data_IF_973461245766
#
_entry.id   IF_973461245766
#
_cell.length_a   1.000
_cell.length_b   1.000
_cell.length_c   1.000
_cell.angle_alpha   90.00
_cell.angle_beta   90.00
_cell.angle_gamma   90.00
#
_symmetry.space_group_name_H-M   'P 1'
#
loop_
_entity.id
_entity.type
_entity.pdbx_description
1 polymer ?
#
# COMPACT_ATOMS: atom_id res chain seq x y z
N UNK A 1 10.94 -28.42 -14.39
CA UNK A 1 10.90 -27.56 -15.09
C UNK A 1 12.08 -26.46 -14.43
N UNK A 2 12.87 -25.77 -15.43
CA UNK A 2 13.86 -24.79 -14.94
C UNK A 2 13.42 -23.38 -14.74
N UNK A 3 13.78 -23.43 -12.93
CA UNK A 3 13.53 -22.21 -12.60
C UNK A 3 13.98 -21.01 -12.90
N UNK A 4 13.01 -20.13 -13.24
CA UNK A 4 13.59 -18.99 -14.39
C UNK A 4 13.18 -17.91 -13.57
N UNK A 5 14.24 -17.72 -12.50
CA UNK A 5 14.44 -16.42 -11.40
C UNK A 5 15.78 -16.98 -10.46
N UNK A 6 16.41 -16.76 -10.88
CA UNK A 6 18.23 -16.98 -9.60
C UNK A 6 18.19 -15.80 -9.14
N UNK A 7 17.33 -15.47 -7.78
CA UNK A 7 17.60 -14.22 -7.57
C UNK A 7 18.87 -14.43 -6.12
N UNK A 8 19.56 -14.11 -6.71
CA UNK A 8 21.34 -13.94 -5.20
C UNK A 8 20.87 -12.80 -4.71
N UNK A 9 20.48 -12.89 -3.22
CA UNK A 9 20.83 -11.85 -2.50
C UNK A 9 22.23 -11.73 -2.00
N UNK A 10 22.51 -11.01 -2.33
CA UNK A 10 23.87 -10.79 -0.94
C UNK A 10 23.98 -10.58 0.27
N UNK A 11 24.47 -11.37 1.18
CA UNK A 11 24.63 -11.54 2.24
C UNK A 11 25.68 -10.56 3.04
N UNK A 12 25.77 -9.24 2.99
CA UNK A 12 26.72 -8.54 3.33
C UNK A 12 26.30 -7.88 4.59
N UNK A 13 24.98 -7.61 5.61
CA UNK A 13 25.09 -7.26 6.76
C UNK A 13 24.25 -5.81 6.52
N UNK A 14 24.86 -5.16 5.33
CA UNK A 14 23.81 -3.54 5.31
C UNK A 14 22.17 -3.70 4.82
N UNK A 15 21.74 -5.02 4.54
CA UNK A 15 20.08 -4.96 5.04
C UNK A 15 19.60 -4.56 6.09
N UNK A 16 20.57 -4.55 7.43
CA UNK A 16 20.01 -4.52 8.69
C UNK A 16 20.08 -2.70 8.76
N UNK A 17 21.06 -2.11 8.26
CA UNK A 17 21.42 -0.61 8.09
C UNK A 17 20.27 0.00 7.44
N UNK A 18 20.33 1.35 8.27
CA UNK A 18 19.17 2.39 7.59
C UNK A 18 19.89 3.62 7.02
N UNK A 19 19.10 3.96 5.93
CA UNK A 19 19.08 5.31 5.58
C UNK A 19 18.95 7.11 6.55
N UNK A 20 19.16 8.22 5.65
CA UNK A 20 18.91 9.31 6.73
C UNK A 20 17.52 8.99 7.15
N UNK A 21 16.73 8.44 6.46
CA UNK A 21 15.44 8.47 6.90
C UNK A 21 14.52 7.16 7.57
N UNK A 22 15.65 6.19 8.44
CA UNK A 22 15.47 5.50 8.82
C UNK A 22 14.83 3.85 7.81
N UNK A 23 15.07 4.23 6.77
CA UNK A 23 14.92 3.09 5.50
C UNK A 23 15.46 1.97 5.35
N UNK A 24 15.44 0.90 5.33
CA UNK A 24 16.06 -0.40 4.69
C UNK A 24 16.58 -0.47 3.48
N UNK A 25 17.80 -0.47 2.89
CA UNK A 25 17.62 -0.85 1.77
C UNK A 25 16.35 -1.03 0.36
N UNK A 26 15.58 -2.32 0.75
CA UNK A 26 14.45 -2.44 -0.01
C UNK A 26 13.87 -1.16 -0.33
N UNK A 27 13.13 -0.87 1.15
CA UNK A 27 12.75 0.47 1.02
C UNK A 27 13.30 1.54 0.67
N UNK A 28 14.72 1.90 0.53
CA UNK A 28 14.96 2.91 -0.30
C UNK A 28 15.23 2.77 -1.72
N UNK A 29 15.13 1.56 -2.00
CA UNK A 29 15.74 0.92 -3.47
C UNK A 29 14.13 1.37 -3.99
N UNK A 30 12.73 1.08 -3.16
CA UNK A 30 11.60 1.46 -3.62
C UNK A 30 10.87 2.54 -3.73
N UNK A 31 11.35 3.26 -2.38
CA UNK A 31 11.29 5.30 -2.67
C UNK A 31 12.02 5.78 -3.64
N UNK A 32 13.57 5.55 -4.17
CA UNK A 32 14.11 5.72 -5.66
C UNK A 32 13.19 5.84 -6.61
N UNK A 33 12.27 4.71 -6.57
CA UNK A 33 11.15 4.84 -7.64
C UNK A 33 9.74 5.32 -7.54
N UNK A 34 9.48 6.07 -6.56
CA UNK A 34 8.29 6.75 -6.56
C UNK A 34 7.84 7.76 -7.72
N UNK A 35 8.67 7.92 -8.34
CA UNK A 35 8.36 9.19 -9.30
C UNK A 35 7.38 7.88 -10.89
N UNK A 36 7.39 6.85 -10.58
CA UNK A 36 7.12 5.62 -11.39
C UNK A 36 5.16 5.81 -11.16
N UNK A 37 4.55 6.11 -12.68
CA UNK A 37 3.43 6.08 -12.38
C UNK A 37 2.84 4.57 -12.34
N UNK A 38 3.42 3.24 -12.42
CA UNK A 38 3.41 2.19 -12.12
C UNK A 38 4.94 1.23 -11.69
N UNK A 39 4.28 0.78 -10.28
CA UNK A 39 5.91 0.01 -9.41
C UNK A 39 5.50 -1.53 -9.01
N UNK A 40 6.16 -2.35 -9.17
CA UNK A 40 6.02 -3.61 -8.93
C UNK A 40 7.03 -3.60 -8.33
N UNK A 41 6.98 -4.47 -6.69
CA UNK A 41 7.93 -4.67 -5.65
C UNK A 41 8.10 -5.61 -5.45
N UNK A 42 9.10 -6.33 -5.84
CA UNK A 42 9.29 -7.72 -5.65
C UNK A 42 10.42 -7.88 -4.48
N UNK A 43 9.95 -8.23 -2.81
CA UNK A 43 10.56 -8.19 -2.13
C UNK A 43 10.35 -9.51 -1.61
N UNK A 44 11.55 -10.44 -0.69
CA UNK A 44 10.86 -11.26 0.40
C UNK A 44 10.00 -11.06 1.48
N UNK A 45 9.50 -12.05 1.97
CA UNK A 45 8.85 -12.00 2.90
C UNK A 45 9.47 -11.00 4.22
N UNK A 46 8.42 -10.56 5.06
CA UNK A 46 9.57 -9.51 5.99
C UNK A 46 10.55 -8.37 5.58
N UNK A 47 10.41 -7.94 4.57
CA UNK A 47 11.32 -7.03 4.00
C UNK A 47 10.75 -5.83 4.43
N UNK A 48 9.49 -5.59 4.83
CA UNK A 48 9.42 -4.18 5.22
C UNK A 48 8.69 -3.58 4.20
N UNK A 49 7.64 -4.77 3.51
CA UNK A 49 7.00 -3.87 2.14
C UNK A 49 6.70 -2.75 2.49
N UNK A 50 5.36 -2.93 3.76
CA UNK A 50 4.25 -2.23 4.29
C UNK A 50 4.92 -0.68 4.54
N UNK A 51 5.74 -0.63 5.37
CA UNK A 51 6.57 0.73 5.21
C UNK A 51 7.26 1.07 3.98
N UNK A 52 7.06 0.47 3.26
CA UNK A 52 8.09 1.15 2.06
C UNK A 52 6.72 1.69 1.32
N UNK A 53 5.58 0.77 0.96
CA UNK A 53 4.65 1.38 0.73
C UNK A 53 4.07 2.80 1.44
N UNK A 54 4.00 3.15 3.04
CA UNK A 54 3.49 4.28 3.51
C UNK A 54 4.71 5.45 3.27
N UNK A 55 6.41 5.26 2.91
CA UNK A 55 7.23 6.34 2.16
C UNK A 55 6.55 6.80 0.78
N UNK A 56 6.41 5.54 0.13
CA UNK A 56 5.68 6.04 -1.02
C UNK A 56 4.20 6.74 -1.29
N UNK A 57 3.64 6.28 -0.47
CA UNK A 57 2.32 6.83 -0.70
C UNK A 57 1.87 8.18 0.20
N UNK A 58 2.62 8.43 1.33
CA UNK A 58 2.79 9.85 1.85
C UNK A 58 3.76 11.18 0.85
N UNK A 59 4.62 10.69 0.11
CA UNK A 59 5.48 11.25 -1.25
C UNK A 59 4.41 11.20 -2.28
N UNK A 60 3.72 10.63 -2.61
CA UNK A 60 2.67 10.95 -3.72
C UNK A 60 1.85 11.73 -3.05
N UNK A 61 0.93 11.46 -1.67
CA UNK A 61 0.04 12.72 -1.30
C UNK A 61 0.58 13.93 -1.20
N UNK A 62 1.88 14.61 -0.61
CA UNK A 62 2.50 15.78 -0.37
C UNK A 62 3.23 15.72 -1.01
N UNK A 63 3.93 15.30 -2.01
CA UNK A 63 5.02 16.08 -3.11
C UNK A 63 4.61 15.89 -4.50
N UNK A 64 3.34 15.04 -4.60
CA UNK A 64 3.23 14.96 -6.22
C UNK A 64 1.79 14.89 -6.74
N UNK A 65 0.85 15.71 -5.78
CA UNK A 65 -0.27 16.29 -5.91
C UNK A 65 -1.38 15.08 -5.82
N UNK A 66 -0.95 13.93 -6.01
CA UNK A 66 -1.99 12.64 -5.77
C UNK A 66 -2.69 13.25 -4.27
N UNK A 67 -4.15 12.58 -4.35
CA UNK A 67 -5.51 13.30 -2.96
C UNK A 67 -5.52 11.96 -2.46
N UNK A 68 -5.77 11.34 -2.57
CA UNK A 68 -5.87 9.77 -2.00
C UNK A 68 -4.44 8.37 -2.00
N UNK A 69 -4.79 7.41 -0.56
CA UNK A 69 -3.79 6.29 -1.02
C UNK A 69 -5.01 5.03 -0.72
N UNK A 70 -4.82 4.30 -1.39
CA UNK A 70 -5.86 2.92 -1.17
C UNK A 70 -4.70 1.69 -1.06
N UNK A 71 -4.76 1.34 -0.09
CA UNK A 71 -4.12 -0.13 0.42
C UNK A 71 -5.11 -0.90 0.76
N UNK A 72 -4.83 -2.08 -0.47
CA UNK A 72 -5.75 -3.35 -0.62
C UNK A 72 -4.63 -4.63 -0.13
N UNK A 73 -5.22 -5.27 0.76
CA UNK A 73 -4.19 -5.80 1.23
C UNK A 73 -5.33 -7.59 1.15
N UNK A 74 -4.63 -8.61 1.30
CA UNK A 74 -5.45 -9.75 1.21
C UNK A 74 -6.07 -9.96 2.40
N UNK A 75 -5.72 -10.00 3.55
CA UNK A 75 -7.14 -10.53 4.44
C UNK A 75 -6.93 -9.14 5.69
N UNK A 76 -7.85 -9.34 6.76
CA UNK A 76 -8.13 -8.10 7.75
C UNK A 76 -6.77 -8.11 8.60
N UNK A 77 -6.09 -9.41 9.01
CA UNK A 77 -4.89 -9.17 9.67
C UNK A 77 -4.05 -8.52 9.24
N UNK A 78 -3.77 -8.65 7.88
CA UNK A 78 -2.71 -7.70 7.13
C UNK A 78 -2.44 -6.36 7.63
N UNK A 79 -4.32 -5.77 7.39
CA UNK A 79 -4.12 -4.17 7.51
C UNK A 79 -3.76 -3.84 8.85
N UNK A 80 -3.35 -4.53 9.93
CA UNK A 80 -2.67 -4.08 11.03
C UNK A 80 -1.16 -3.69 10.93
N UNK A 81 -0.55 -3.89 9.52
CA UNK A 81 1.01 -3.79 9.55
C UNK A 81 1.03 -2.50 9.25
N UNK A 82 -0.61 -1.24 8.71
CA UNK A 82 -0.77 -0.14 7.88
C UNK A 82 -1.17 0.51 9.49
N UNK A 83 -1.26 0.24 10.32
CA UNK A 83 -1.20 1.36 11.32
C UNK A 83 -0.21 2.42 11.54
N UNK A 84 -0.75 3.04 12.39
CA UNK A 84 -0.50 4.08 13.05
C UNK A 84 1.71 4.05 12.93
N UNK A 85 2.27 4.77 11.98
CA UNK A 85 3.90 5.16 12.29
C UNK A 85 4.36 6.14 12.30
N UNK A 86 5.43 6.91 13.01
CA UNK A 86 6.22 8.00 13.19
C UNK A 86 7.39 7.74 12.42
N UNK A 87 6.98 8.05 10.99
CA UNK A 87 8.12 8.03 10.28
C UNK A 87 8.85 9.53 10.19
N UNK A 88 8.60 10.30 10.57
CA UNK A 88 9.16 11.95 10.85
C UNK A 88 10.39 11.63 11.78
N UNK A 89 9.90 10.22 13.10
CA UNK A 89 11.05 10.40 13.97
C UNK A 89 12.58 9.90 13.65
N UNK A 90 12.57 9.33 12.31
CA UNK A 90 13.90 9.37 11.31
C UNK A 90 14.31 10.74 10.87
N UNK A 91 13.63 11.64 10.49
CA UNK A 91 13.49 12.71 9.76
C UNK A 91 12.87 12.68 8.39
N UNK A 92 12.01 11.93 8.09
CA UNK A 92 11.07 11.57 6.76
C UNK A 92 10.00 12.69 6.99
N UNK A 93 9.24 13.15 6.21
CA UNK A 93 8.78 14.85 6.38
C UNK A 93 7.33 14.56 6.75
N UNK A 94 6.61 12.97 6.73
CA UNK A 94 5.55 13.18 7.54
C UNK A 94 5.43 11.64 8.60
N UNK A 95 4.52 11.54 9.25
CA UNK A 95 3.56 10.31 9.51
C UNK A 95 2.78 9.65 8.69
N UNK A 96 2.73 8.65 9.30
CA UNK A 96 2.09 7.74 8.16
C UNK A 96 0.59 7.50 9.35
N UNK A 97 -0.09 8.66 9.17
CA UNK A 97 -1.73 8.74 10.40
C UNK A 97 -3.06 8.24 9.49
N UNK A 98 -3.39 6.60 9.28
CA UNK A 98 -4.62 6.99 8.98
C UNK A 98 -5.87 6.71 9.82
N UNK A 99 -6.60 7.57 9.53
CA UNK A 99 -8.03 7.35 10.12
C UNK A 99 -8.61 6.03 10.73
N UNK A 100 -8.45 5.72 11.73
CA UNK A 100 -9.57 4.65 12.23
C UNK A 100 -10.80 3.89 11.33
N UNK A 101 -11.14 5.02 11.13
CA UNK A 101 -12.70 5.17 10.66
C UNK A 101 -12.51 4.43 8.98
N UNK A 102 -11.49 4.73 8.17
CA UNK A 102 -11.21 4.30 7.02
C UNK A 102 -10.11 2.88 7.31
N UNK A 103 -9.94 2.70 8.79
CA UNK A 103 -9.54 0.80 8.12
C UNK A 103 -10.80 -0.11 8.21
N UNK A 104 -11.12 -0.37 6.91
CA UNK A 104 -12.45 -1.27 6.73
C UNK A 104 -11.98 -2.70 7.05
N UNK A 105 -10.63 -2.97 7.22
CA UNK A 105 -9.90 -4.27 7.84
C UNK A 105 -10.99 -5.18 9.07
N UNK A 106 -11.79 -4.16 10.06
CA UNK A 106 -11.94 -4.39 10.93
C UNK A 106 -13.80 -5.47 10.69
N UNK A 107 -14.22 -6.35 11.46
CA UNK A 107 -15.46 -6.80 11.48
C UNK A 107 -16.89 -6.00 11.28
N UNK A 108 -17.60 -7.11 10.66
CA UNK A 108 -18.52 -6.01 9.72
C UNK A 108 -18.85 -6.49 8.19
N UNK A 109 -19.89 -6.62 8.00
CA UNK A 109 -20.31 -6.79 6.35
C UNK A 109 -19.60 -6.14 5.29
N UNK A 110 -19.49 -7.32 3.70
CA UNK A 110 -18.84 -5.89 3.06
C UNK A 110 -20.08 -4.89 2.53
N UNK A 111 -21.45 -4.92 2.60
CA UNK A 111 -22.18 -3.57 2.17
C UNK A 111 -22.18 -2.69 3.12
N UNK A 112 -21.66 -2.88 4.28
CA UNK A 112 -21.22 -1.77 5.24
C UNK A 112 -19.54 -1.02 4.62
N UNK A 113 -18.98 -1.90 4.64
CA UNK A 113 -17.59 -1.41 4.15
C UNK A 113 -17.87 -0.48 2.67
N UNK A 114 -18.46 -1.07 1.88
CA UNK A 114 -18.56 -0.38 0.55
C UNK A 114 -19.54 1.10 0.31
N UNK A 115 -19.85 1.49 1.46
CA UNK A 115 -20.80 2.46 2.09
C UNK A 115 -19.81 3.34 2.54
N UNK A 116 -18.79 2.85 3.16
CA UNK A 116 -17.66 3.45 4.10
C UNK A 116 -16.14 3.79 2.80
N UNK A 117 -16.14 3.07 1.95
CA UNK A 117 -15.00 3.32 0.69
C UNK A 117 -16.20 4.81 -0.24
N UNK A 118 -16.88 4.13 -0.10
CA UNK A 118 -17.93 5.43 -1.05
C UNK A 118 -17.87 7.14 0.04
N UNK A 119 -17.99 6.82 1.17
CA UNK A 119 -17.66 8.00 1.76
C UNK A 119 -16.07 8.54 2.17
N UNK A 120 -15.15 7.66 1.93
CA UNK A 120 -13.90 8.19 1.68
C UNK A 120 -13.36 8.87 0.70
N UNK A 121 -13.99 8.47 -0.96
CA UNK A 121 -13.69 8.66 -2.50
C UNK A 121 -14.15 10.12 -1.82
N UNK A 122 -15.12 10.58 -1.32
CA UNK A 122 -15.77 12.23 -1.51
C UNK A 122 -15.26 12.84 -0.24
N UNK A 123 -14.64 12.21 1.04
CA UNK A 123 -14.28 13.27 1.57
C UNK A 123 -13.10 13.62 1.46
N UNK A 124 -12.26 14.58 2.70
CA UNK A 124 -11.12 15.07 2.29
C UNK A 124 -9.64 13.76 3.32
N UNK A 125 -10.71 12.66 3.28
CA UNK A 125 -9.26 11.48 3.78
C UNK A 125 -8.87 11.26 3.17
N UNK A 126 -7.64 11.35 2.99
CA UNK A 126 -6.27 11.06 2.69
C UNK A 126 -5.94 9.39 2.42
N UNK A 127 -6.01 8.45 3.53
CA UNK A 127 -5.67 6.99 3.35
C UNK A 127 -7.13 5.86 3.93
N UNK A 128 -7.15 5.25 3.27
CA UNK A 128 -8.01 4.14 3.42
C UNK A 128 -6.84 2.77 3.11
N UNK A 129 -7.29 2.03 4.26
CA UNK A 129 -7.33 0.88 4.27
C UNK A 129 -8.23 -0.70 3.91
N UNK A 130 -8.19 -1.41 2.96
CA UNK A 130 -9.58 -2.59 2.83
C UNK A 130 -8.55 -3.45 2.34
N UNK A 131 -9.77 -4.78 2.41
CA UNK A 131 -8.91 -5.88 1.97
C UNK A 131 -9.47 -6.16 0.18
N UNK A 132 -8.76 -7.05 -0.73
CA UNK A 132 -9.03 -7.29 -1.67
C UNK A 132 -10.56 -7.28 -2.07
N UNK A 133 -11.31 -8.20 -1.69
CA UNK A 133 -12.76 -8.24 -1.85
C UNK A 133 -13.28 -6.88 -1.33
N UNK A 134 -12.68 -6.37 -0.60
CA UNK A 134 -13.70 -4.80 0.07
C UNK A 134 -13.72 -3.83 -1.07
N UNK A 135 -12.23 -3.72 -1.89
CA UNK A 135 -12.15 -3.07 -3.09
C UNK A 135 -12.72 -3.51 -4.22
N UNK A 136 -12.66 -5.05 -4.46
CA UNK A 136 -13.69 -5.54 -6.05
C UNK A 136 -15.07 -4.91 -5.67
N UNK A 137 -15.92 -5.35 -4.29
CA UNK A 137 -17.21 -4.93 -4.32
C UNK A 137 -17.37 -3.22 -4.44
N UNK A 138 -16.59 -2.86 -3.81
CA UNK A 138 -16.56 -1.05 -4.20
C UNK A 138 -16.30 -0.74 -5.89
N UNK A 139 -15.41 -1.57 -6.65
CA UNK A 139 -15.68 -1.14 -7.88
C UNK A 139 -16.56 -1.63 -8.61
N UNK A 140 -17.16 -2.40 -8.48
CA UNK A 140 -18.97 -3.29 -9.10
C UNK A 140 -19.55 -2.02 -8.98
N UNK A 141 -20.00 -0.89 -8.08
CA UNK A 141 -21.01 0.56 -7.92
C UNK A 141 -20.20 1.21 -7.66
N UNK A 142 -19.22 2.01 -8.61
CA UNK A 142 -18.07 3.08 -8.41
C UNK A 142 -17.49 3.10 -10.00
N UNK A 143 -18.02 4.84 -10.39
CA UNK A 143 -17.47 4.94 -11.72
C UNK A 143 -16.24 5.24 -11.45
N UNK A 144 -14.88 4.65 -12.49
CA UNK A 144 -13.75 4.72 -12.46
C UNK A 144 -12.88 5.89 -12.47
N UNK A 145 -13.65 7.24 -12.75
CA UNK A 145 -13.42 8.27 -12.46
C UNK A 145 -13.37 9.00 -11.44
N UNK A 146 -13.52 8.61 -10.42
CA UNK A 146 -13.81 8.86 -9.02
C UNK A 146 -12.24 8.49 -8.29
N UNK A 147 -11.61 7.69 -8.81
CA UNK A 147 -10.35 7.18 -8.68
C UNK A 147 -9.11 7.57 -9.49
N UNK A 148 -9.89 9.21 -10.01
CA UNK A 148 -8.69 10.13 -10.32
C UNK A 148 -7.74 10.52 -9.21
N UNK A 149 -6.58 10.68 -9.54
CA UNK A 149 -5.46 11.01 -8.31
C UNK A 149 -5.11 10.39 -7.16
N UNK A 150 -5.82 8.97 -7.41
CA UNK A 150 -5.58 8.31 -6.02
C UNK A 150 -4.71 7.46 -6.36
N UNK A 151 -3.60 7.17 -5.25
CA UNK A 151 -2.59 5.74 -5.35
C UNK A 151 -3.39 4.24 -4.80
N UNK A 152 -3.22 3.53 -5.78
CA UNK A 152 -3.84 2.07 -5.65
C UNK A 152 -2.87 1.55 -5.11
N UNK A 153 -2.44 0.77 -4.05
CA UNK A 153 -1.44 0.30 -3.76
C UNK A 153 -2.05 -1.87 -3.21
N UNK A 154 -1.66 -2.32 -3.71
CA UNK A 154 -2.24 -3.72 -4.04
C UNK A 154 -0.94 -4.43 -3.23
N UNK A 155 -1.04 -4.76 -1.98
CA UNK A 155 -0.56 -5.90 -1.51
C UNK A 155 -0.72 -7.49 -2.06
N UNK A 156 0.52 -8.05 -2.12
CA UNK A 156 0.58 -9.73 -2.85
C UNK A 156 -0.54 -9.81 -4.07
N UNK A 157 0.31 -9.01 -4.76
CA UNK A 157 -0.07 -8.79 -5.79
C UNK A 157 -0.12 -9.94 -6.79
N UNK A 158 0.83 -11.25 -6.43
CA UNK A 158 0.89 -12.59 -6.98
C UNK A 158 -0.21 -13.19 -6.31
N UNK A 159 -1.11 -13.00 -5.85
CA UNK A 159 -2.56 -13.82 -5.57
C UNK A 159 -2.99 -13.18 -6.11
N UNK A 160 -3.22 -11.70 -6.97
CA UNK A 160 -4.10 -11.55 -7.67
C UNK A 160 -4.11 -11.93 -8.86
N UNK A 161 -2.81 -11.98 -9.31
CA UNK A 161 -2.44 -12.56 -10.97
C UNK A 161 -2.75 -13.52 -11.47
N UNK A 162 -2.84 -14.60 -10.69
CA UNK A 162 -3.23 -16.33 -10.97
C UNK A 162 -4.28 -16.55 -11.48
N UNK A 163 -5.21 -15.87 -11.47
CA UNK A 163 -6.42 -15.90 -11.66
C UNK A 163 -6.83 -15.36 -13.05
N UNK A 164 -7.22 -16.70 -13.58
CA UNK A 164 -8.08 -15.87 -15.07
C UNK A 164 -9.41 -15.09 -15.59
N UNK A 165 -10.11 -15.54 -13.74
CA UNK A 165 -11.53 -15.13 -14.21
C UNK A 165 -11.66 -13.34 -13.12
N UNK A 166 -10.17 -12.84 -12.95
CA UNK A 166 -10.49 -11.66 -11.97
C UNK A 166 -10.96 -10.84 -13.79
N UNK A 167 -11.61 -9.95 -13.18
CA UNK A 167 -12.36 -8.44 -13.91
C UNK A 167 -11.72 -7.55 -13.11
#
# INVERSE_FOLDING_TARGET
MPDIVHVSYNHTGKSKSTNAFGMREMQERAFEARSAQHLLIKAPPASGKSRALMFIGLDKLMNQGLKKVIVAVPEKSIGSSFSKTKLSQYGFFADWEPNPIYNLCTPGGEKSKVGAFKKFLESDEKILICTHATLRFACDGIDEKVFNETVLAIDEFHHVSVDGENR
#
